data_IF_542026050678
#
_entry.id   IF_542026050678
#
_cell.length_a   1.000
_cell.length_b   1.000
_cell.length_c   1.000
_cell.angle_alpha   90.00
_cell.angle_beta   90.00
_cell.angle_gamma   90.00
#
_symmetry.space_group_name_H-M   'P 1'
#
loop_
_entity.id
_entity.type
_entity.pdbx_description
1 polymer ?
#
# COMPACT_ATOMS: atom_id res chain seq x y z
N UNK A 1 -43.34 -59.19 3.12
CA UNK A 1 -43.10 -58.99 1.81
C UNK A 1 -43.14 -57.34 1.17
N UNK A 2 -42.66 -57.52 0.01
CA UNK A 2 -42.70 -56.08 -1.49
C UNK A 2 -42.80 -54.98 -0.59
N UNK A 3 -41.68 -54.13 -1.29
CA UNK A 3 -40.99 -53.85 -2.53
C UNK A 3 -39.78 -52.73 -2.18
N UNK A 4 -39.06 -53.27 -2.86
CA UNK A 4 -37.89 -52.46 -3.32
C UNK A 4 -38.48 -51.71 -4.77
N UNK A 5 -37.40 -50.42 -4.75
CA UNK A 5 -37.34 -49.61 -6.27
C UNK A 5 -37.35 -48.28 -6.12
N UNK A 6 -36.34 -47.50 -6.22
CA UNK A 6 -36.18 -46.17 -6.74
C UNK A 6 -34.81 -45.96 -6.95
N UNK A 7 -33.69 -46.59 -7.91
CA UNK A 7 -32.59 -46.14 -8.07
C UNK A 7 -32.33 -46.10 -9.75
N UNK A 8 -32.38 -45.35 -9.68
CA UNK A 8 -32.18 -44.46 -11.55
C UNK A 8 -32.76 -43.22 -11.94
N UNK A 9 -31.84 -42.44 -11.37
CA UNK A 9 -31.90 -40.87 -12.00
C UNK A 9 -30.93 -39.89 -11.67
N UNK A 10 -29.62 -40.12 -11.98
CA UNK A 10 -28.54 -39.05 -11.25
C UNK A 10 -27.26 -39.17 -11.98
N UNK A 11 -27.52 -39.87 -13.51
CA UNK A 11 -26.11 -39.40 -14.01
C UNK A 11 -26.52 -38.94 -15.73
N UNK A 12 -27.50 -38.12 -15.88
CA UNK A 12 -27.27 -37.23 -17.25
C UNK A 12 -26.67 -36.03 -17.28
N UNK A 13 -26.12 -35.52 -16.18
CA UNK A 13 -26.54 -33.87 -15.94
C UNK A 13 -24.58 -33.17 -16.49
N UNK A 14 -23.77 -34.56 -16.42
CA UNK A 14 -22.74 -34.26 -16.62
C UNK A 14 -22.02 -34.42 -17.48
N UNK A 15 -22.18 -34.91 -19.13
CA UNK A 15 -21.83 -35.01 -19.99
C UNK A 15 -21.97 -33.68 -20.48
N UNK A 16 -23.30 -32.83 -20.34
CA UNK A 16 -23.34 -31.52 -21.29
C UNK A 16 -22.07 -30.04 -20.74
N UNK A 17 -21.58 -29.96 -19.89
CA UNK A 17 -20.33 -29.67 -19.28
C UNK A 17 -19.24 -29.30 -20.31
N UNK A 18 -19.08 -30.66 -20.65
CA UNK A 18 -17.66 -31.09 -21.63
C UNK A 18 -17.66 -30.18 -22.86
N UNK A 19 -18.59 -30.20 -23.81
CA UNK A 19 -18.66 -30.21 -25.38
C UNK A 19 -18.74 -28.03 -25.05
N UNK A 20 -18.89 -27.43 -24.09
CA UNK A 20 -18.85 -25.84 -24.11
C UNK A 20 -17.23 -25.69 -24.13
N UNK A 21 -16.11 -26.05 -23.96
CA UNK A 21 -14.40 -26.06 -23.48
C UNK A 21 -13.85 -25.90 -24.58
N UNK A 22 -14.74 -26.28 -25.60
CA UNK A 22 -13.65 -26.79 -27.13
C UNK A 22 -13.29 -25.27 -27.69
N UNK A 23 -14.33 -24.12 -27.56
CA UNK A 23 -14.26 -23.11 -28.40
C UNK A 23 -13.20 -21.76 -27.44
N UNK A 24 -11.92 -22.02 -26.67
CA UNK A 24 -11.04 -20.96 -26.32
C UNK A 24 -10.12 -21.32 -27.23
N UNK A 25 -10.24 -20.93 -28.57
CA UNK A 25 -8.92 -20.39 -29.38
C UNK A 25 -8.18 -19.67 -28.93
N UNK A 26 -6.65 -19.56 -29.04
CA UNK A 26 -5.57 -18.30 -27.81
C UNK A 26 -5.62 -16.90 -29.05
N UNK A 27 -6.34 -16.71 -29.45
CA UNK A 27 -6.32 -15.60 -30.45
C UNK A 27 -5.83 -13.96 -29.03
N UNK A 28 -4.74 -13.79 -28.64
CA UNK A 28 -4.06 -12.56 -28.06
C UNK A 28 -4.94 -11.91 -26.96
N UNK A 29 -4.44 -11.28 -26.27
CA UNK A 29 -4.56 -10.35 -24.93
C UNK A 29 -4.54 -10.86 -23.45
N UNK A 30 -3.51 -10.14 -22.99
CA UNK A 30 -3.02 -10.77 -21.62
C UNK A 30 -4.26 -10.53 -20.46
N UNK A 31 -5.39 -9.76 -20.80
CA UNK A 31 -6.82 -9.56 -19.99
C UNK A 31 -7.20 -10.62 -19.56
N UNK A 32 -7.46 -11.67 -20.46
CA UNK A 32 -8.72 -12.39 -20.37
C UNK A 32 -8.66 -13.89 -19.37
N UNK A 33 -6.90 -14.05 -19.26
CA UNK A 33 -6.85 -15.21 -18.31
C UNK A 33 -7.31 -14.86 -16.65
N UNK A 34 -7.31 -13.56 -16.17
CA UNK A 34 -7.69 -13.67 -14.94
C UNK A 34 -9.36 -14.23 -14.66
N UNK A 35 -9.89 -13.87 -15.73
CA UNK A 35 -11.75 -14.35 -15.99
C UNK A 35 -11.85 -15.97 -15.90
N UNK A 36 -11.00 -16.54 -16.31
CA UNK A 36 -11.17 -18.30 -16.35
C UNK A 36 -10.91 -18.84 -14.79
N UNK A 37 -9.32 -18.36 -14.21
CA UNK A 37 -9.32 -18.57 -13.41
C UNK A 37 -10.06 -18.64 -12.01
N UNK A 38 -11.01 -17.48 -11.87
CA UNK A 38 -11.83 -17.61 -11.18
C UNK A 38 -13.01 -18.73 -11.65
N UNK A 39 -13.63 -18.85 -12.26
CA UNK A 39 -14.40 -19.45 -12.50
C UNK A 39 -14.23 -20.89 -12.30
N UNK A 40 -13.23 -21.69 -12.06
CA UNK A 40 -12.51 -22.79 -12.24
C UNK A 40 -12.80 -23.39 -10.50
N UNK A 41 -12.64 -21.98 -9.67
CA UNK A 41 -12.04 -21.47 -8.32
C UNK A 41 -13.83 -22.14 -7.32
N UNK A 42 -15.09 -21.99 -7.89
CA UNK A 42 -16.48 -22.05 -7.37
C UNK A 42 -17.02 -22.75 -7.84
N UNK A 43 -16.71 -23.94 -8.22
CA UNK A 43 -17.48 -25.29 -8.45
C UNK A 43 -17.41 -26.38 -7.68
N UNK A 44 -16.00 -26.80 -6.77
CA UNK A 44 -15.72 -27.33 -5.89
C UNK A 44 -15.76 -27.55 -4.34
N UNK A 45 -16.42 -26.53 -4.02
CA UNK A 45 -17.29 -26.36 -2.52
C UNK A 45 -18.84 -26.37 -2.44
N UNK A 46 -19.12 -27.50 -3.25
CA UNK A 46 -20.98 -28.14 -3.15
C UNK A 46 -20.56 -29.36 -2.28
N UNK A 47 -19.87 -29.68 -2.16
CA UNK A 47 -20.13 -31.02 -1.04
C UNK A 47 -19.42 -31.33 0.20
N UNK A 48 -19.12 -30.36 1.00
CA UNK A 48 -18.40 -31.08 2.57
C UNK A 48 -19.75 -30.32 3.45
N UNK A 49 -20.61 -31.39 3.56
CA UNK A 49 -21.34 -31.02 4.09
C UNK A 49 -21.23 -31.36 5.84
N UNK A 50 -21.50 -30.24 6.70
CA UNK A 50 -22.00 -30.77 7.82
C UNK A 50 -21.65 -31.13 8.79
N UNK A 51 -19.61 -31.24 8.90
CA UNK A 51 -19.02 -31.04 10.15
C UNK A 51 -19.17 -29.58 11.27
N UNK A 52 -20.35 -29.07 10.41
CA UNK A 52 -20.61 -27.32 11.59
C UNK A 52 -21.28 -27.68 12.42
N UNK A 53 -22.56 -28.99 12.52
CA UNK A 53 -23.14 -28.93 13.54
C UNK A 53 -23.00 -30.67 14.54
N UNK A 54 -21.22 -30.39 14.75
CA UNK A 54 -20.76 -31.49 15.49
C UNK A 54 -21.06 -31.09 17.47
N UNK A 55 -21.55 -31.47 17.94
CA UNK A 55 -22.04 -30.93 19.55
C UNK A 55 -21.00 -31.28 20.02
N UNK A 56 -19.99 -31.88 19.58
CA UNK A 56 -18.35 -32.44 20.46
C UNK A 56 -17.19 -31.35 20.20
N UNK A 57 -17.71 -30.62 19.17
CA UNK A 57 -16.41 -29.50 18.93
C UNK A 57 -16.82 -28.72 19.65
N UNK A 58 -15.76 -27.74 20.34
CA UNK A 58 -15.18 -27.01 21.27
C UNK A 58 -15.56 -25.67 20.41
N UNK A 59 -16.69 -24.79 21.14
CA UNK A 59 -16.58 -23.90 20.32
C UNK A 59 -15.64 -22.98 19.70
N UNK A 60 -14.99 -22.94 18.19
CA UNK A 60 -13.79 -22.88 17.53
C UNK A 60 -14.11 -21.10 17.39
N UNK A 61 -13.52 -20.49 18.24
CA UNK A 61 -13.65 -18.71 18.86
C UNK A 61 -13.66 -18.52 17.43
N UNK A 62 -14.00 -18.35 16.25
CA UNK A 62 -13.51 -17.81 15.25
C UNK A 62 -13.28 -16.38 15.62
N UNK A 63 -12.10 -15.82 15.34
CA UNK A 63 -11.74 -14.23 16.12
C UNK A 63 -12.87 -13.70 15.31
N UNK A 64 -13.63 -13.29 16.21
CA UNK A 64 -14.80 -12.30 15.57
C UNK A 64 -13.97 -10.87 15.04
N UNK A 65 -14.11 -10.94 13.52
CA UNK A 65 -13.69 -10.51 12.50
C UNK A 65 -13.11 -9.37 11.94
N UNK A 66 -12.98 -8.58 13.21
CA UNK A 66 -12.64 -6.98 13.42
C UNK A 66 -11.41 -6.59 14.22
N UNK A 67 -10.84 -7.59 14.57
CA UNK A 67 -9.27 -7.56 14.94
C UNK A 67 -7.93 -7.68 14.08
N UNK A 68 -8.52 -7.89 12.78
CA UNK A 68 -7.99 -7.81 11.09
C UNK A 68 -7.99 -6.17 11.01
N UNK A 69 -9.04 -5.74 11.23
CA UNK A 69 -9.76 -4.31 10.48
C UNK A 69 -9.08 -3.41 10.94
N UNK A 70 -8.73 -3.38 12.59
CA UNK A 70 -8.58 -2.49 13.21
C UNK A 70 -6.90 -2.29 13.06
N UNK A 71 -5.95 -3.00 12.37
CA UNK A 71 -4.98 -2.87 12.66
C UNK A 71 -4.42 -2.45 11.07
N UNK A 72 -5.16 -2.61 10.06
CA UNK A 72 -4.78 -1.87 8.46
C UNK A 72 -5.26 -0.81 8.93
N UNK A 73 -6.59 -0.42 9.41
CA UNK A 73 -6.91 0.85 9.82
C UNK A 73 -5.56 2.05 10.53
N UNK A 74 -5.37 1.53 11.61
CA UNK A 74 -4.28 2.03 12.09
C UNK A 74 -2.86 2.02 11.26
N UNK A 75 -2.51 1.59 10.18
CA UNK A 75 -1.57 2.00 9.36
C UNK A 75 -1.47 2.95 8.51
N UNK A 76 -2.93 2.73 8.12
CA UNK A 76 -3.90 3.90 7.43
C UNK A 76 -3.68 5.21 8.16
N UNK A 77 -3.68 4.95 9.29
CA UNK A 77 -3.99 6.66 10.07
C UNK A 77 -2.16 6.63 10.32
N UNK A 78 -1.49 6.09 10.46
CA UNK A 78 -0.26 6.60 10.59
C UNK A 78 0.44 7.29 9.65
N UNK A 79 0.23 6.04 8.08
CA UNK A 79 0.74 6.79 6.83
C UNK A 79 0.11 8.75 6.55
N UNK A 80 -1.60 8.88 6.94
CA UNK A 80 -1.90 10.06 6.76
C UNK A 80 -1.32 11.36 7.90
N UNK A 81 -1.21 10.45 8.95
CA UNK A 81 0.01 11.60 9.92
C UNK A 81 1.47 11.84 9.47
N UNK A 82 1.90 10.80 9.09
CA UNK A 82 3.31 10.98 8.47
C UNK A 82 3.56 11.76 7.21
N UNK A 83 2.55 11.23 6.34
CA UNK A 83 2.49 12.00 5.07
C UNK A 83 2.02 13.25 4.77
N UNK A 84 1.05 13.79 5.93
CA UNK A 84 0.36 15.14 6.54
C UNK A 84 1.82 15.80 7.20
N UNK A 85 2.81 15.29 7.79
CA UNK A 85 3.60 16.11 8.67
C UNK A 85 4.84 16.23 7.82
N UNK A 86 4.70 15.03 6.65
CA UNK A 86 5.87 15.50 5.84
C UNK A 86 5.41 16.63 4.87
N UNK A 87 4.06 16.39 4.41
CA UNK A 87 3.70 17.65 3.59
C UNK A 87 3.40 19.21 4.67
N UNK A 88 3.43 19.02 5.62
CA UNK A 88 3.78 20.08 5.93
C UNK A 88 4.89 21.08 6.68
N UNK A 89 5.78 19.88 7.05
CA UNK A 89 7.58 19.73 6.74
C UNK A 89 7.68 20.71 5.48
N UNK A 90 7.78 19.91 4.31
CA UNK A 90 7.71 20.20 3.25
C UNK A 90 7.58 22.11 3.01
N UNK A 91 5.92 22.00 2.97
CA UNK A 91 5.42 23.66 2.69
C UNK A 91 6.22 24.66 4.00
N UNK A 92 6.16 24.32 4.87
CA UNK A 92 6.79 25.44 6.06
C UNK A 92 8.10 25.38 5.21
N UNK A 93 9.09 24.40 5.35
CA UNK A 93 10.58 24.53 4.79
C UNK A 93 10.58 25.45 3.48
N UNK A 94 9.88 25.01 2.23
CA UNK A 94 9.48 26.13 1.20
C UNK A 94 9.23 27.16 1.30
N UNK A 95 8.34 27.35 1.88
CA UNK A 95 7.89 29.25 2.77
C UNK A 95 8.85 29.70 3.10
N UNK A 96 9.41 29.17 4.11
CA UNK A 96 10.28 30.04 4.82
C UNK A 96 11.65 29.95 4.14
N UNK A 97 12.16 28.89 3.69
CA UNK A 97 13.27 28.75 3.00
C UNK A 97 13.01 29.84 1.89
N UNK A 98 12.09 30.00 1.06
CA UNK A 98 12.07 30.64 -0.38
C UNK A 98 11.80 32.29 0.41
N UNK A 99 11.49 32.57 1.58
CA UNK A 99 11.53 33.41 1.67
C UNK A 99 12.76 34.34 2.43
N UNK A 100 13.27 33.66 2.51
CA UNK A 100 14.69 33.91 3.43
C UNK A 100 15.56 34.26 2.15
N UNK A 101 15.32 33.28 1.39
CA UNK A 101 16.28 33.68 0.11
C UNK A 101 15.49 34.59 -0.83
N UNK A 102 14.31 35.05 -1.26
CA UNK A 102 13.98 35.84 -1.56
C UNK A 102 14.23 37.15 -1.17
N UNK A 103 14.38 37.30 0.48
CA UNK A 103 14.47 38.81 0.87
C UNK A 103 16.37 38.95 0.86
N UNK A 104 16.83 37.63 1.20
CA UNK A 104 18.41 37.56 0.62
C UNK A 104 18.76 38.26 -0.72
N UNK A 105 18.01 37.83 -2.19
CA UNK A 105 18.20 38.45 -3.12
C UNK A 105 17.81 39.55 -3.44
N UNK A 106 16.98 39.83 -2.47
CA UNK A 106 16.51 41.56 -2.68
C UNK A 106 17.57 42.72 -2.22
N UNK A 107 18.46 42.00 -1.61
CA UNK A 107 19.20 43.07 -0.45
C UNK A 107 20.38 42.89 -1.51
N UNK A 108 20.70 42.23 -2.03
CA UNK A 108 21.78 41.81 -2.89
C UNK A 108 21.91 42.73 -3.85
N UNK A 109 20.98 42.97 -4.56
CA UNK A 109 20.29 43.60 -5.73
C UNK A 109 20.61 44.84 -5.47
N UNK A 110 20.39 45.71 -4.25
CA UNK A 110 20.77 46.92 -3.91
C UNK A 110 22.46 47.39 -3.53
N UNK A 111 23.15 46.15 -3.15
CA UNK A 111 24.81 46.30 -3.23
C UNK A 111 25.33 46.18 -4.72
N UNK A 112 26.32 47.39 -5.43
CA UNK A 112 26.79 46.67 -6.14
C UNK A 112 27.91 46.74 -6.35
N UNK A 113 28.20 45.95 -4.45
CA UNK A 113 29.51 45.54 -4.62
C UNK A 113 30.29 43.81 -4.30
N UNK A 114 29.08 43.61 -4.15
CA UNK A 114 29.01 41.82 -4.02
C UNK A 114 29.99 40.94 -5.54
N UNK A 115 30.64 40.31 -5.08
CA UNK A 115 31.50 39.85 -5.70
C UNK A 115 31.03 38.91 -6.72
N UNK A 116 30.95 38.71 -8.09
CA UNK A 116 30.00 37.82 -8.75
C UNK A 116 30.36 36.20 -8.62
N UNK A 117 31.15 35.66 -8.02
CA UNK A 117 31.44 34.43 -7.48
C UNK A 117 30.15 34.19 -6.57
N UNK A 118 30.14 35.00 -5.58
CA UNK A 118 29.32 35.06 -4.52
C UNK A 118 27.56 34.86 -5.04
N UNK A 119 27.10 35.79 -5.94
CA UNK A 119 25.74 35.79 -6.19
C UNK A 119 25.74 34.38 -7.28
N UNK A 120 26.88 33.92 -7.74
CA UNK A 120 26.34 32.62 -8.29
C UNK A 120 26.56 31.58 -7.33
N UNK A 121 26.87 31.43 -6.23
CA UNK A 121 26.87 30.53 -5.54
C UNK A 121 25.34 30.53 -4.46
N UNK A 122 24.93 31.38 -4.32
CA UNK A 122 23.67 31.59 -3.95
C UNK A 122 22.71 31.32 -4.69
N UNK A 123 22.84 31.43 -5.82
CA UNK A 123 21.85 31.16 -6.79
C UNK A 123 21.67 29.36 -6.64
N UNK A 124 22.73 28.87 -6.86
CA UNK A 124 22.75 27.09 -6.48
C UNK A 124 22.20 26.81 -5.54
N UNK A 125 22.47 27.34 -4.43
CA UNK A 125 22.13 27.05 -3.24
C UNK A 125 20.63 26.87 -3.21
N UNK A 126 19.77 28.11 -3.59
CA UNK A 126 18.77 28.46 -3.71
C UNK A 126 17.49 27.22 -4.91
N UNK A 127 18.11 26.87 -5.96
CA UNK A 127 17.86 25.66 -6.12
C UNK A 127 17.48 24.59 -5.51
N UNK A 128 18.64 24.33 -5.14
CA UNK A 128 18.76 23.01 -4.43
C UNK A 128 17.68 22.71 -3.31
N UNK A 129 17.48 23.80 -2.21
CA UNK A 129 16.53 24.05 -0.96
C UNK A 129 15.30 23.74 -1.54
N UNK A 130 14.53 24.85 -2.70
CA UNK A 130 13.54 24.41 -3.19
C UNK A 130 13.48 23.29 -4.27
N UNK A 131 14.50 22.37 -4.85
CA UNK A 131 14.51 20.66 -5.16
C UNK A 131 14.36 19.66 -4.02
N UNK A 132 15.01 20.24 -2.89
CA UNK A 132 14.76 19.18 -2.06
C UNK A 132 13.20 19.75 -1.30
N UNK A 133 12.80 20.58 -1.01
CA UNK A 133 11.51 20.91 -0.36
C UNK A 133 10.38 20.74 -1.39
N UNK A 134 10.71 20.10 -2.78
CA UNK A 134 9.61 19.68 -3.76
C UNK A 134 9.78 18.07 -3.34
N UNK A 135 10.85 17.67 -3.46
CA UNK A 135 11.41 16.16 -2.97
C UNK A 135 10.31 15.96 -2.09
N UNK A 136 10.38 16.83 -0.86
CA UNK A 136 9.77 15.82 0.31
C UNK A 136 8.05 16.46 0.22
N UNK A 137 7.78 17.27 -0.23
CA UNK A 137 6.13 17.12 -0.40
C UNK A 137 5.85 16.39 -1.43
N UNK A 138 6.88 15.77 -2.48
CA UNK A 138 6.13 14.73 -3.52
C UNK A 138 5.82 13.69 -2.73
N UNK A 139 7.29 12.85 -2.23
CA UNK A 139 6.73 11.97 -0.77
C UNK A 139 5.42 12.05 -0.03
N UNK A 140 5.59 13.16 0.87
CA UNK A 140 4.35 13.47 1.72
C UNK A 140 2.78 12.84 0.48
N UNK A 141 3.16 13.49 -0.28
CA UNK A 141 1.66 12.93 -1.30
C UNK A 141 1.86 11.60 -1.78
N UNK A 142 2.87 11.07 -1.90
CA UNK A 142 2.99 9.35 -2.15
C UNK A 142 2.51 8.66 -1.35
N UNK A 143 3.19 8.49 0.02
CA UNK A 143 2.64 8.81 1.58
C UNK A 143 1.00 8.99 1.88
N UNK A 144 0.50 9.54 1.44
CA UNK A 144 -0.88 10.36 1.66
C UNK A 144 -1.66 9.01 0.21
N UNK A 145 -1.33 8.68 -0.68
CA UNK A 145 -1.61 8.18 -1.68
C UNK A 145 -1.52 6.60 -1.27
N UNK A 146 -0.52 6.24 -1.00
CA UNK A 146 -0.69 5.38 -0.18
C UNK A 146 -1.44 4.36 0.80
N UNK A 147 -1.70 5.54 2.25
CA UNK A 147 -2.89 5.28 3.05
C UNK A 147 -4.28 5.26 2.66
N UNK A 148 -4.57 6.00 1.45
CA UNK A 148 -5.76 5.89 0.69
C UNK A 148 -5.90 5.01 0.16
N UNK A 149 -4.86 4.20 -0.62
CA UNK A 149 -4.87 2.76 -0.88
C UNK A 149 -4.81 1.76 -0.08
N UNK A 150 -5.16 1.47 0.88
CA UNK A 150 -4.97 0.68 2.17
C UNK A 150 -6.19 0.76 2.41
N UNK A 151 -6.47 1.67 3.11
CA UNK A 151 -8.15 1.79 3.19
C UNK A 151 -9.27 1.58 1.97
N UNK A 152 -8.94 1.00 0.53
CA UNK A 152 -9.75 0.69 -0.47
C UNK A 152 -9.67 -0.68 -0.09
N UNK A 153 -8.58 -1.30 0.24
CA UNK A 153 -8.28 -2.75 0.52
C UNK A 153 -7.72 -3.16 -0.90
N UNK A 154 -6.89 -2.49 -2.24
CA UNK A 154 -7.03 -2.60 -2.99
C UNK A 154 -4.99 -2.89 -2.81
N UNK A 155 -4.95 -4.19 -3.90
CA UNK A 155 -4.03 -4.84 -3.97
C UNK A 155 -2.48 -3.61 -3.91
N UNK A 156 -2.46 -2.45 -5.06
CA UNK A 156 -1.63 -1.73 -5.66
C UNK A 156 -1.26 -1.09 -3.96
N UNK A 157 -2.14 -0.63 -3.01
CA UNK A 157 -1.96 -0.31 -1.89
C UNK A 157 -0.84 -0.35 -0.84
N UNK A 158 -0.78 -1.97 -0.98
CA UNK A 158 0.20 -2.86 -0.41
C UNK A 158 1.33 -2.99 -0.38
N UNK A 159 1.69 -2.90 -2.19
CA UNK A 159 3.00 -2.44 -2.63
C UNK A 159 3.71 -1.56 -2.07
N UNK A 160 2.59 -0.26 -2.84
CA UNK A 160 3.18 1.07 -2.22
C UNK A 160 3.60 1.11 -0.50
N UNK A 161 2.73 0.79 0.07
CA UNK A 161 3.66 0.85 1.63
C UNK A 161 4.42 -0.17 1.55
N UNK A 162 4.98 -1.06 1.18
CA UNK A 162 5.88 -1.93 1.12
C UNK A 162 7.04 -1.14 0.94
N UNK A 163 6.97 -0.64 -0.67
CA UNK A 163 8.15 0.03 -1.40
C UNK A 163 8.56 1.29 -0.11
N UNK A 164 7.19 2.33 0.04
CA UNK A 164 7.87 3.18 0.87
C UNK A 164 8.43 3.10 2.13
N UNK A 165 7.81 1.89 2.98
CA UNK A 165 8.65 1.73 4.31
C UNK A 165 10.09 1.43 3.79
N UNK A 166 10.44 0.53 2.72
CA UNK A 166 12.08 0.65 2.24
C UNK A 166 12.83 1.57 1.83
N UNK A 167 11.94 2.45 1.54
CA UNK A 167 12.62 3.64 1.04
C UNK A 167 12.97 4.42 2.59
N UNK A 168 11.72 4.86 3.34
CA UNK A 168 11.84 5.14 4.13
C UNK A 168 12.98 4.46 5.58
N UNK A 169 12.70 3.69 5.16
CA UNK A 169 13.92 2.83 6.38
C UNK A 169 15.53 3.10 5.70
N UNK A 170 15.74 3.27 4.43
CA UNK A 170 16.96 3.48 3.82
C UNK A 170 17.16 5.27 4.35
N UNK A 171 16.13 6.10 3.96
CA UNK A 171 16.64 7.22 4.16
C UNK A 171 16.76 7.60 5.91
N UNK A 172 15.57 6.30 6.82
CA UNK A 172 16.09 6.97 7.83
C UNK A 172 17.47 6.50 9.01
N UNK A 173 18.06 5.59 8.11
CA UNK A 173 19.55 5.13 8.15
C UNK A 173 19.94 6.01 7.79
N UNK A 174 20.23 6.73 6.91
CA UNK A 174 20.98 8.03 6.36
C UNK A 174 21.00 8.98 7.14
N UNK A 175 19.62 9.31 7.61
CA UNK A 175 19.92 10.28 8.24
C UNK A 175 19.89 10.21 10.02
N UNK A 176 19.97 8.80 10.59
CA UNK A 176 20.66 8.41 11.70
C UNK A 176 22.26 9.00 11.50
N UNK A 177 22.75 8.07 10.08
CA UNK A 177 23.93 8.59 10.16
C UNK A 177 24.56 10.27 10.15
N UNK A 178 23.55 10.63 9.92
CA UNK A 178 23.29 12.61 10.01
C UNK A 178 23.48 13.10 11.67
N UNK A 179 23.41 12.33 12.67
CA UNK A 179 22.55 12.35 13.49
C UNK A 179 21.64 12.81 13.90
N UNK A 180 20.49 13.06 12.92
CA UNK A 180 19.13 13.73 13.55
C UNK A 180 18.14 12.77 14.13
N UNK A 181 17.53 13.57 14.84
CA UNK A 181 17.01 12.40 15.31
C UNK A 181 15.40 12.71 14.90
N UNK A 182 14.65 12.62 14.13
CA UNK A 182 14.24 12.04 13.12
C UNK A 182 14.09 11.28 12.88
N UNK A 183 15.18 10.88 12.45
CA UNK A 183 16.17 9.09 11.74
C UNK A 183 15.36 8.25 12.17
N UNK A 184 15.54 8.18 13.81
CA UNK A 184 14.69 7.48 14.67
C UNK A 184 13.77 7.03 14.65
N UNK A 185 12.60 8.43 14.60
CA UNK A 185 11.21 8.11 14.79
C UNK A 185 11.20 7.63 13.03
N UNK A 186 11.46 7.89 11.87
CA UNK A 186 11.63 7.38 10.60
C UNK A 186 11.86 5.82 10.71
N UNK A 187 12.85 4.95 11.13
CA UNK A 187 13.25 3.67 11.28
C UNK A 187 12.47 3.18 12.08
N UNK A 188 11.70 3.53 13.28
CA UNK A 188 10.27 3.01 14.10
C UNK A 188 9.12 2.65 13.39
N UNK A 189 9.04 3.85 12.36
CA UNK A 189 7.89 4.05 11.50
C UNK A 189 8.16 2.47 10.73
N UNK A 190 9.40 2.47 9.83
CA UNK A 190 9.71 1.60 8.50
C UNK A 190 9.38 0.24 9.26
N UNK A 191 10.06 0.02 10.73
CA UNK A 191 10.41 -2.08 11.21
C UNK A 191 8.59 -2.15 11.89
N UNK A 192 7.69 -1.09 12.07
CA UNK A 192 5.90 -1.18 12.57
C UNK A 192 5.62 -1.52 11.19
N UNK A 193 5.49 -1.13 10.23
CA UNK A 193 4.90 -0.91 8.83
C UNK A 193 5.41 -2.25 8.61
N UNK A 194 6.47 -2.81 8.36
CA UNK A 194 6.83 -3.75 7.96
C UNK A 194 6.09 -5.13 8.90
N UNK A 195 6.56 -5.07 9.79
CA UNK A 195 5.79 -5.97 10.93
C UNK A 195 4.23 -6.39 10.51
N UNK A 196 3.89 -5.05 10.60
CA UNK A 196 2.27 -5.23 10.05
C UNK A 196 2.18 -5.87 8.66
N UNK A 197 2.55 -5.36 8.16
CA UNK A 197 2.65 -5.85 6.81
C UNK A 197 2.88 -6.97 6.05
N UNK A 198 3.78 -7.81 6.40
CA UNK A 198 4.61 -9.17 6.67
C UNK A 198 3.14 -10.34 7.11
N UNK A 199 2.57 -9.68 8.10
CA UNK A 199 1.65 -10.60 8.99
C UNK A 199 1.06 -11.82 7.62
N UNK A 200 0.84 -12.64 7.30
CA UNK A 200 -0.18 -13.58 6.38
C UNK A 200 -1.55 -13.69 6.78
N UNK A 201 -2.05 -13.62 8.02
CA UNK A 201 -3.23 -13.67 8.46
C UNK A 201 -3.95 -11.89 7.66
N UNK A 202 -3.32 -10.97 7.24
CA UNK A 202 -3.99 -10.18 6.95
C UNK A 202 -4.17 -9.85 5.54
N UNK A 203 -3.19 -10.64 4.94
CA UNK A 203 -3.40 -10.89 3.15
C UNK A 203 -4.52 -11.52 3.16
N UNK A 204 -5.53 -12.06 3.28
CA UNK A 204 -6.59 -12.82 2.97
C UNK A 204 -7.88 -11.68 2.44
N UNK A 205 -7.60 -10.59 3.45
CA UNK A 205 -8.65 -9.69 3.57
C UNK A 205 -8.43 -8.63 2.12
N UNK A 206 -7.41 -9.31 1.60
CA UNK A 206 -7.51 -7.87 0.53
C UNK A 206 -7.43 -8.39 -0.72
N UNK A 207 -8.67 -8.89 -1.31
CA UNK A 207 -9.03 -9.76 -2.55
C UNK A 207 -10.36 -8.75 -3.36
#
# INVERSE_FOLDING_TARGET
>A
MIARGASKKIDRSANDSIESLADCQPAAWPIVIQKCYWLRVSEGSRQMSSFENDPFRSPTHSPSGDGGRGLIMAVAVINYVFGGLSLACGICAGAFGGSVIGLAFAAIRNDPQVDPDAKFGMGIMSVVIVAIAGIQVLSGVLILLAGYGVQNYREWGRILTIVLAVISGVIGLLSLLLLWVFGLLQIGYAIFTLIVLLNPSYTRDFR
#
